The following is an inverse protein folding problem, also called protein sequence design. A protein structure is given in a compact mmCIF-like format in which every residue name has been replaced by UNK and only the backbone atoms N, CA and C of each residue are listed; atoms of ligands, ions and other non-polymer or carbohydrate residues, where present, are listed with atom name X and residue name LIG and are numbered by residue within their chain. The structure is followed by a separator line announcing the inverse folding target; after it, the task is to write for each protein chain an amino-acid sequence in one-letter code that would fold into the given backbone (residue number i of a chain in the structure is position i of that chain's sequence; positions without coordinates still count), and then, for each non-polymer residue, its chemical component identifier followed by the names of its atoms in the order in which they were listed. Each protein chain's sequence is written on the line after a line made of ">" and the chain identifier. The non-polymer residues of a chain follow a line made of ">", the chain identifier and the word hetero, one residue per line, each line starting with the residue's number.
data_IF_464041851282
#
_entry.id   IF_464041851282
#
_cell.length_a   1.000
_cell.length_b   1.000
_cell.length_c   1.000
_cell.angle_alpha   90.00
_cell.angle_beta   90.00
_cell.angle_gamma   90.00
#
_symmetry.space_group_name_H-M   'P 1'
#
loop_
_entity.id
_entity.type
_entity.pdbx_description
1 polymer ?
#
# COMPACT_ATOMS: atom_id res chain seq x y z
N UNK A 1 -27.22 -19.38 -11.57
CA UNK A 1 -26.61 -18.33 -10.73
C UNK A 1 -27.12 -17.05 -10.89
N UNK A 2 -27.38 -16.40 -9.47
CA UNK A 2 -27.52 -14.60 -9.88
C UNK A 2 -26.90 -13.87 -9.67
N UNK A 3 -26.19 -13.41 -11.00
CA UNK A 3 -24.88 -12.82 -10.94
C UNK A 3 -25.26 -11.48 -10.26
N UNK A 4 -26.19 -10.86 -9.77
CA UNK A 4 -26.78 -9.98 -9.15
C UNK A 4 -26.17 -9.85 -7.46
N UNK A 5 -26.88 -11.28 -7.44
CA UNK A 5 -26.30 -11.52 -5.70
C UNK A 5 -24.99 -11.58 -5.22
N UNK A 6 -23.96 -12.32 -6.37
CA UNK A 6 -22.49 -12.19 -6.06
C UNK A 6 -21.97 -10.81 -6.31
N UNK A 7 -22.66 -9.99 -7.13
CA UNK A 7 -21.65 -8.64 -6.99
C UNK A 7 -22.84 -8.05 -5.83
N UNK A 8 -23.55 -7.99 -5.51
CA UNK A 8 -24.02 -7.70 -4.33
C UNK A 8 -23.18 -8.48 -2.96
N UNK A 9 -23.01 -9.14 -2.80
CA UNK A 9 -21.89 -9.87 -1.77
C UNK A 9 -20.74 -9.30 -1.90
N UNK A 10 -20.38 -9.29 -3.63
CA UNK A 10 -18.84 -8.01 -3.52
C UNK A 10 -18.90 -6.81 -3.65
N UNK A 11 -20.09 -6.14 -3.60
CA UNK A 11 -20.37 -4.43 -3.91
C UNK A 11 -21.00 -4.27 -1.89
N UNK A 12 -21.26 -5.39 -1.37
CA UNK A 12 -22.10 -4.92 0.18
C UNK A 12 -20.49 -4.52 0.63
N UNK A 13 -20.90 -3.36 0.68
CA UNK A 13 -19.88 -2.06 1.22
C UNK A 13 -19.73 -3.11 2.77
N UNK A 14 -17.93 -3.03 2.48
CA UNK A 14 -17.48 -2.75 3.91
C UNK A 14 -17.17 -1.54 3.69
N UNK A 15 -18.41 -0.71 4.78
CA UNK A 15 -18.06 0.73 5.15
C UNK A 15 -16.94 0.64 6.00
N UNK A 16 -15.75 0.59 5.16
CA UNK A 16 -14.21 1.56 5.90
C UNK A 16 -14.60 2.49 6.47
N UNK A 17 -14.29 2.98 7.69
CA UNK A 17 -14.25 4.06 8.26
C UNK A 17 -13.01 5.14 7.55
N UNK A 18 -13.40 6.16 8.11
CA UNK A 18 -12.67 7.38 7.34
C UNK A 18 -10.81 6.74 7.71
N UNK A 19 -10.75 6.04 9.16
CA UNK A 19 -9.52 6.11 8.96
C UNK A 19 -8.85 4.76 8.51
N UNK A 20 -9.47 3.63 8.23
CA UNK A 20 -9.51 2.52 7.58
C UNK A 20 -9.27 2.90 6.05
N UNK A 21 -9.61 4.23 5.12
CA UNK A 21 -9.58 4.56 3.68
C UNK A 21 -8.38 5.13 4.14
N UNK A 22 -7.88 5.61 5.33
CA UNK A 22 -6.83 6.57 5.30
C UNK A 22 -5.23 5.36 5.52
N UNK A 23 -5.43 4.38 6.32
CA UNK A 23 -4.78 3.11 6.43
C UNK A 23 -4.77 2.67 4.85
N UNK A 24 -5.88 2.50 3.98
CA UNK A 24 -5.79 1.67 2.43
C UNK A 24 -5.04 2.16 1.79
N UNK A 25 -5.24 3.92 1.85
CA UNK A 25 -4.48 4.97 0.96
C UNK A 25 -2.84 5.24 1.36
N UNK A 26 -2.74 5.12 3.00
CA UNK A 26 -1.31 4.92 2.85
C UNK A 26 -0.49 4.37 2.77
N UNK A 27 -1.01 2.40 1.98
CA UNK A 27 -0.55 1.32 1.90
C UNK A 27 -0.25 1.58 0.64
N UNK A 28 -0.56 1.95 0.04
CA UNK A 28 -0.68 2.39 -1.57
C UNK A 28 0.23 3.56 -1.53
N UNK A 29 0.14 4.64 -1.33
CA UNK A 29 1.62 5.95 -1.10
C UNK A 29 2.29 5.01 -0.49
N UNK A 30 3.05 4.34 0.33
CA UNK A 30 4.37 3.97 0.64
C UNK A 30 5.06 3.28 -0.22
N UNK A 31 3.57 2.12 -0.57
CA UNK A 31 3.70 1.10 -2.16
C UNK A 31 4.68 2.03 -3.20
N UNK A 32 4.09 3.15 -3.79
CA UNK A 32 4.38 4.42 -4.62
C UNK A 32 5.82 4.87 -4.41
N UNK A 33 5.96 5.09 -2.82
CA UNK A 33 7.04 5.58 -2.37
C UNK A 33 8.50 4.44 -2.59
N UNK A 34 7.93 3.32 -2.43
CA UNK A 34 9.26 2.17 -2.64
C UNK A 34 9.44 2.40 -3.81
N UNK A 35 8.36 2.42 -4.71
CA UNK A 35 8.93 2.56 -6.36
C UNK A 35 9.55 3.63 -6.73
N UNK A 36 8.86 5.12 -6.88
CA UNK A 36 9.97 6.09 -6.75
C UNK A 36 11.48 5.99 -6.30
N UNK A 37 11.95 5.51 -5.04
CA UNK A 37 13.07 5.45 -4.60
C UNK A 37 14.08 4.34 -5.13
N UNK A 38 13.18 3.37 -5.63
CA UNK A 38 14.15 2.22 -6.74
C UNK A 38 14.59 2.72 -7.85
N UNK A 39 14.05 3.75 -8.34
CA UNK A 39 13.82 4.66 -9.49
C UNK A 39 14.87 5.81 -9.59
N UNK A 40 14.79 5.96 -8.29
CA UNK A 40 15.69 7.09 -8.20
C UNK A 40 17.50 6.41 -8.08
N UNK A 41 17.34 5.48 -7.05
CA UNK A 41 18.25 4.33 -6.95
C UNK A 41 19.32 4.27 -8.22
N UNK A 42 18.22 3.99 -9.19
CA UNK A 42 18.68 3.30 -10.84
C UNK A 42 18.97 4.56 -11.50
N UNK A 43 18.60 6.31 -11.26
CA UNK A 43 18.65 6.94 -11.97
C UNK A 43 20.22 7.85 -12.00
N UNK A 44 20.32 7.82 -10.65
CA UNK A 44 21.39 8.45 -9.84
C UNK A 44 23.21 7.95 -9.91
N UNK A 45 24.04 8.84 -10.05
CA UNK A 45 24.94 8.18 -9.62
C UNK A 45 26.07 8.72 -8.79
N UNK A 46 25.39 10.06 -8.39
CA UNK A 46 26.12 10.70 -7.08
C UNK A 46 26.15 9.80 -6.15
N UNK A 47 27.26 9.11 -5.33
CA UNK A 47 27.06 8.60 -4.26
C UNK A 47 26.12 9.17 -3.02
N UNK A 48 25.85 10.18 -2.76
CA UNK A 48 25.15 11.11 -1.52
C UNK A 48 23.61 10.64 -2.23
N UNK A 49 23.23 11.24 -3.33
CA UNK A 49 22.23 10.78 -3.70
C UNK A 49 21.66 8.82 -3.64
N UNK A 50 22.85 8.56 -3.87
CA UNK A 50 22.18 7.14 -3.73
C UNK A 50 21.76 6.56 -2.60
N UNK A 51 22.33 6.99 -1.72
CA UNK A 51 22.47 6.69 -0.19
C UNK A 51 21.05 7.60 0.62
N UNK A 52 20.45 8.72 -0.10
CA UNK A 52 19.27 9.33 -0.21
C UNK A 52 17.93 8.37 -0.71
N UNK A 53 18.28 7.68 -1.55
CA UNK A 53 17.56 6.69 -2.60
C UNK A 53 17.29 5.61 -1.34
N UNK A 54 18.15 4.80 -1.15
CA UNK A 54 18.49 3.73 0.01
C UNK A 54 17.79 3.95 1.18
N UNK A 55 17.94 5.02 1.72
CA UNK A 55 17.19 5.48 3.50
C UNK A 55 15.87 5.38 3.15
N UNK A 56 15.77 6.67 1.86
CA UNK A 56 13.78 6.62 1.66
C UNK A 56 12.72 5.29 1.31
N UNK A 57 14.09 4.39 0.59
CA UNK A 57 13.06 3.02 0.23
C UNK A 57 12.82 2.53 1.35
N UNK A 58 14.07 2.67 2.63
CA UNK A 58 13.73 1.36 3.98
C UNK A 58 12.63 2.54 4.79
N UNK A 59 12.91 3.50 4.89
CA UNK A 59 11.82 4.24 5.67
C UNK A 59 10.34 3.92 5.00
N UNK A 60 10.21 3.56 3.45
CA UNK A 60 8.72 4.32 3.14
C UNK A 60 8.30 2.26 3.35
N UNK A 61 9.31 1.14 3.42
CA UNK A 61 9.05 0.10 3.45
C UNK A 61 8.59 -0.40 4.64
N UNK A 62 9.58 0.15 6.10
CA UNK A 62 8.73 0.41 7.14
C UNK A 62 7.65 1.06 7.78
N UNK A 63 7.48 2.01 6.96
CA UNK A 63 6.15 2.61 7.02
C UNK A 63 4.96 1.57 6.32
N UNK A 64 4.90 1.06 5.03
CA UNK A 64 4.37 -0.07 4.50
C UNK A 64 3.99 -1.36 5.69
N UNK A 65 4.91 -2.02 6.01
CA UNK A 65 4.79 -2.46 7.17
C UNK A 65 4.16 -2.75 8.06
N UNK A 66 3.85 -1.20 8.45
CA UNK A 66 3.74 -0.71 9.92
C UNK A 66 1.61 -0.66 9.57
N UNK A 67 1.32 -0.34 8.29
CA UNK A 67 0.40 0.01 8.12
C UNK A 67 -0.46 -1.17 7.66
N UNK A 68 0.23 -2.15 7.31
CA UNK A 68 0.01 -3.61 6.99
C UNK A 68 -0.54 -4.06 8.57
N UNK A 69 0.07 -3.50 9.51
CA UNK A 69 -0.30 -4.63 10.85
C UNK A 69 -1.30 -4.02 11.18
N UNK A 70 -1.32 -2.32 10.96
CA UNK A 70 -2.51 -1.96 11.71
C UNK A 70 -3.80 -2.23 10.56
N UNK A 71 -3.67 -2.70 8.98
CA UNK A 71 -5.16 -3.39 8.52
C UNK A 71 -5.25 -4.27 9.12
N UNK A 72 -4.48 -5.21 9.19
CA UNK A 72 -4.61 -6.82 9.56
C UNK A 72 -5.05 -7.05 11.10
N UNK A 73 -4.63 -5.63 11.75
CA UNK A 73 -5.26 -5.42 13.29
C UNK A 73 -7.11 -5.30 13.28
N UNK A 74 -7.03 -4.41 12.17
CA UNK A 74 -8.32 -3.50 11.60
C UNK A 74 -9.58 -4.75 11.16
N UNK A 75 -8.97 -5.69 10.65
CA UNK A 75 -9.45 -7.06 9.83
C UNK A 75 -10.04 -6.89 8.62
N UNK A 76 -9.40 -5.27 8.10
CA UNK A 76 -9.38 -4.17 6.75
C UNK A 76 -8.92 -5.74 5.90
N UNK A 77 -10.31 -6.60 5.59
CA UNK A 77 -10.32 -7.76 4.79
C UNK A 77 -10.09 -7.62 3.35
N UNK A 78 -9.39 -7.67 2.56
CA UNK A 78 -8.88 -8.15 1.26
C UNK A 78 -9.51 -7.10 -0.14
N UNK A 79 -8.87 -6.03 -0.25
CA UNK A 79 -8.61 -5.22 -1.61
C UNK A 79 -7.16 -5.23 -1.91
N UNK A 80 -6.37 -5.76 -1.19
CA UNK A 80 -4.50 -5.96 -1.17
C UNK A 80 -4.12 -6.68 -2.25
N UNK A 81 -4.83 -7.52 -2.68
CA UNK A 81 -4.63 -8.97 -3.15
C UNK A 81 -5.34 -9.19 -4.58
N UNK A 82 -5.26 -8.11 -4.89
CA UNK A 82 -5.75 -8.92 -6.77
C UNK A 82 -4.97 -8.00 -7.74
N UNK A 83 -3.88 -8.19 -7.69
CA UNK A 83 -3.38 -7.77 -8.86
C UNK A 83 -1.92 -8.75 -9.03
N UNK A 84 -1.60 -10.13 -9.08
CA UNK A 84 -0.42 -10.50 -9.57
C UNK A 84 -0.76 -11.35 -10.62
#
# INVERSE_FOLDING_TARGET
>A
MNKNLIVEFLMGKIDYSKEDQQIIDGIEDAKLEMQVASCMFESVNDPQLIEVAIYSQEAAKKRYEYLLSLAKERQITRAITTFY
#
